data_IF_312455757633
#
_entry.id   IF_312455757633
#
_cell.length_a   1.000
_cell.length_b   1.000
_cell.length_c   1.000
_cell.angle_alpha   90.00
_cell.angle_beta   90.00
_cell.angle_gamma   90.00
#
_symmetry.space_group_name_H-M   'P 1'
#
loop_
_entity.id
_entity.type
_entity.pdbx_description
1 polymer ?
#
# COMPACT_ATOMS: atom_id res chain seq x y z
N UNK A 1 1.16 -7.08 16.33
CA UNK A 1 1.54 -6.06 15.26
C UNK A 1 0.59 -6.19 13.83
N UNK A 2 -0.05 -5.82 14.11
CA UNK A 2 -1.15 -5.69 12.77
C UNK A 2 -0.64 -4.99 11.47
N UNK A 3 0.32 -5.82 10.40
CA UNK A 3 0.80 -4.89 9.48
C UNK A 3 -0.59 -4.34 8.14
N UNK A 4 -0.91 -3.39 7.84
CA UNK A 4 -1.39 -3.11 6.98
C UNK A 4 -0.60 -2.74 5.91
N UNK A 5 -0.32 -3.09 4.73
CA UNK A 5 -0.34 -2.24 3.24
C UNK A 5 -1.06 -1.93 2.22
N UNK A 6 -1.13 -0.67 1.89
CA UNK A 6 -1.76 -0.18 1.10
C UNK A 6 -1.38 0.02 -0.09
N UNK A 7 -1.75 -0.70 -1.54
CA UNK A 7 -1.25 -0.66 -2.38
C UNK A 7 -2.09 0.39 -3.74
N UNK A 8 -1.70 1.20 -4.65
CA UNK A 8 -2.26 1.69 -6.04
C UNK A 8 -2.78 0.48 -6.96
N UNK A 9 -4.37 0.23 -7.03
CA UNK A 9 -4.90 -0.71 -8.20
C UNK A 9 -5.75 0.50 -9.26
N UNK A 10 -5.33 0.05 -10.61
CA UNK A 10 -6.03 0.09 -11.18
C UNK A 10 -7.05 -0.44 -11.85
N UNK A 11 -8.21 -0.19 -11.61
CA UNK A 11 -9.42 -1.11 -12.15
C UNK A 11 -9.93 0.11 -13.73
N UNK A 12 -9.31 -0.15 -14.17
CA UNK A 12 -9.41 0.01 -16.03
C UNK A 12 -8.85 1.88 -15.86
N UNK A 13 -9.53 2.62 -15.69
CA UNK A 13 -9.31 4.17 -15.91
C UNK A 13 -9.14 4.91 -14.41
N UNK A 14 -10.18 3.85 -13.32
CA UNK A 14 -9.89 4.50 -12.31
C UNK A 14 -8.54 4.35 -11.03
N UNK A 15 -7.68 4.57 -10.61
CA UNK A 15 -7.49 4.75 -9.17
C UNK A 15 -8.05 4.58 -8.46
N UNK A 16 -8.12 3.49 -7.94
CA UNK A 16 -8.88 2.99 -6.66
C UNK A 16 -7.08 2.15 -5.49
N UNK A 17 -7.59 2.79 -4.02
CA UNK A 17 -6.48 1.78 -3.49
C UNK A 17 -7.34 0.74 -2.67
N UNK A 18 -5.69 -0.44 -2.47
CA UNK A 18 -6.26 -1.55 -1.87
C UNK A 18 -5.99 -1.72 -0.64
N UNK A 19 -5.96 -1.84 0.11
CA UNK A 19 -5.34 -2.05 1.96
C UNK A 19 -5.34 -3.71 1.81
N UNK A 20 -4.34 -4.31 2.49
CA UNK A 20 -3.95 -5.99 2.51
C UNK A 20 -3.76 -5.47 3.92
N UNK A 21 -4.30 -6.91 4.82
CA UNK A 21 -4.31 -7.15 6.24
C UNK A 21 -4.65 -8.30 6.20
N UNK A 22 -3.41 -9.56 6.12
CA UNK A 22 -3.24 -11.29 6.60
C UNK A 22 -4.30 -11.63 4.97
N UNK A 23 -5.37 -12.06 5.60
CA UNK A 23 -6.13 -12.83 4.29
C UNK A 23 -7.69 -11.33 4.29
N UNK A 24 -7.48 -10.53 4.98
CA UNK A 24 -8.54 -9.56 4.23
C UNK A 24 -7.81 -8.16 3.28
N UNK A 25 -8.88 -7.87 2.49
CA UNK A 25 -8.69 -6.96 1.41
C UNK A 25 -9.55 -5.99 1.29
N UNK A 26 -9.43 -4.71 1.90
CA UNK A 26 -10.25 -3.82 1.17
C UNK A 26 -10.07 -2.43 0.53
N UNK A 27 -10.76 -2.09 -0.71
CA UNK A 27 -10.73 -1.03 -1.54
C UNK A 27 -10.96 -0.07 -1.57
N UNK A 28 -10.69 1.45 -2.10
CA UNK A 28 -11.44 2.58 -1.51
C UNK A 28 -10.67 3.45 -2.52
N UNK A 29 -11.27 5.05 -2.82
CA UNK A 29 -10.85 5.86 -3.54
C UNK A 29 -9.43 6.42 -3.64
N UNK A 30 -9.62 6.63 -1.92
CA UNK A 30 -8.72 6.99 -1.54
C UNK A 30 -7.78 6.29 -0.72
N UNK A 31 -6.27 6.53 -0.35
CA UNK A 31 -5.73 5.24 0.72
C UNK A 31 -6.23 5.78 1.99
N UNK A 32 -6.28 6.40 2.60
CA UNK A 32 -7.81 6.54 4.31
C UNK A 32 -8.64 5.90 3.40
N UNK A 33 -9.83 6.22 2.69
CA UNK A 33 -10.51 5.73 2.75
C UNK A 33 -10.90 3.70 3.01
N UNK A 34 -9.48 3.66 1.89
CA UNK A 34 -8.97 1.78 2.24
C UNK A 34 -9.20 1.64 3.07
N UNK A 35 -7.89 2.04 4.33
CA UNK A 35 -7.71 2.16 5.59
C UNK A 35 -8.79 2.01 6.73
N UNK A 36 -10.28 3.18 6.11
CA UNK A 36 -11.35 3.08 7.41
C UNK A 36 -11.91 2.01 7.50
N UNK A 37 -11.99 1.38 5.90
CA UNK A 37 -12.74 -0.08 5.71
C UNK A 37 -11.71 -0.67 5.99
N UNK A 38 -10.62 -1.13 5.92
CA UNK A 38 -9.88 -2.10 6.62
C UNK A 38 -9.98 -2.21 8.50
N UNK A 39 -9.90 -1.24 8.93
CA UNK A 39 -10.27 -0.44 10.42
C UNK A 39 -11.53 -1.54 10.67
N UNK A 40 -12.47 -0.68 9.91
CA UNK A 40 -13.90 -1.63 10.35
C UNK A 40 -14.05 -3.15 10.15
N UNK A 41 -13.26 -3.67 8.66
CA UNK A 41 -13.59 -4.84 9.14
C UNK A 41 -12.45 -5.89 10.15
N UNK A 42 -11.41 -5.41 10.13
CA UNK A 42 -10.71 -5.74 11.16
C UNK A 42 -11.20 -5.90 12.75
N UNK A 43 -12.35 -4.84 13.28
CA UNK A 43 -13.44 -4.46 14.08
C UNK A 43 -14.15 -5.69 14.29
N UNK A 44 -15.19 -6.08 13.51
CA UNK A 44 -16.24 -6.83 13.07
C UNK A 44 -15.93 -8.36 13.31
N UNK A 45 -14.77 -8.37 12.88
CA UNK A 45 -13.78 -10.03 13.21
C UNK A 45 -13.64 -10.13 14.59
N UNK A 46 -13.62 -9.59 15.21
CA UNK A 46 -12.87 -9.16 16.75
C UNK A 46 -11.56 -9.54 17.09
N UNK A 47 -10.97 -8.92 16.17
CA UNK A 47 -9.44 -8.66 16.40
C UNK A 47 -9.44 -7.30 16.58
N UNK A 48 -8.83 -7.62 18.46
CA UNK A 48 -8.18 -6.57 19.15
C UNK A 48 -6.93 -5.81 18.00
N UNK A 49 -7.29 -4.64 17.13
CA UNK A 49 -6.66 -4.06 16.80
C UNK A 49 -5.45 -2.82 17.95
N UNK A 50 -4.79 -3.49 18.08
CA UNK A 50 -3.40 -3.17 19.02
C UNK A 50 -2.69 -2.07 18.07
N UNK A 51 -1.31 -1.39 18.25
CA UNK A 51 -1.00 -0.42 17.59
C UNK A 51 -1.24 -0.91 16.57
N UNK A 52 -1.16 0.22 15.38
CA UNK A 52 -1.71 0.08 13.94
C UNK A 52 0.04 0.54 13.52
N UNK A 53 0.69 0.04 13.05
CA UNK A 53 1.64 0.78 11.82
C UNK A 53 1.68 0.53 10.46
N UNK A 54 1.31 1.72 10.00
CA UNK A 54 1.25 2.27 8.52
C UNK A 54 2.20 2.43 7.70
N UNK A 55 2.98 1.99 6.61
CA UNK A 55 4.05 2.08 6.07
C UNK A 55 3.86 2.53 4.42
N UNK A 56 4.06 3.77 4.55
CA UNK A 56 3.77 4.31 2.79
C UNK A 56 4.63 3.88 2.00
N UNK A 57 5.41 3.26 1.20
CA UNK A 57 6.22 3.07 0.22
C UNK A 57 5.96 3.86 -0.97
N UNK A 58 6.36 4.88 -0.77
CA UNK A 58 6.33 5.78 -2.03
C UNK A 58 7.30 5.77 -3.21
N UNK A 59 8.12 4.87 -2.90
CA UNK A 59 9.09 5.04 -4.03
C UNK A 59 9.78 3.52 -3.81
N UNK A 60 9.66 2.73 -4.91
CA UNK A 60 9.82 1.52 -5.35
C UNK A 60 10.17 1.69 -6.85
N UNK A 61 10.91 0.75 -7.51
CA UNK A 61 11.25 0.41 -8.54
C UNK A 61 10.13 -0.96 -9.05
N UNK A 62 9.01 0.15 -10.09
CA UNK A 62 7.72 -0.63 -10.44
C UNK A 62 8.40 -2.00 -11.13
N UNK A 63 7.35 -3.18 -10.68
CA UNK A 63 7.39 -4.56 -11.58
C UNK A 63 7.30 -4.78 -12.80
N UNK A 64 7.21 -3.82 -13.38
CA UNK A 64 7.19 -3.29 -14.75
C UNK A 64 8.54 -3.26 -15.77
N UNK A 65 9.22 -2.97 -14.72
CA UNK A 65 10.66 -2.28 -15.13
C UNK A 65 11.50 -3.72 -15.02
N UNK A 66 12.63 -3.93 -16.15
CA UNK A 66 13.66 -5.13 -16.00
C UNK A 66 14.62 -4.13 -14.60
N UNK A 67 15.44 -5.59 -14.10
CA UNK A 67 16.19 -6.03 -13.33
C UNK A 67 17.26 -4.25 -13.52
N UNK A 68 17.75 -4.15 -14.74
CA UNK A 68 18.36 -3.28 -15.28
C UNK A 68 18.01 -1.48 -14.67
N UNK A 69 16.55 -1.48 -15.13
CA UNK A 69 15.50 -0.28 -15.04
C UNK A 69 15.57 -0.12 -13.48
N UNK A 70 15.35 -0.81 -12.89
CA UNK A 70 14.76 -0.93 -11.29
C UNK A 70 15.94 -0.45 -10.68
N UNK A 71 17.29 -0.89 -10.99
CA UNK A 71 18.73 -0.51 -10.87
C UNK A 71 18.49 1.10 -10.96
N UNK A 72 18.59 1.32 -12.23
CA UNK A 72 18.98 2.54 -12.11
C UNK A 72 17.55 3.52 -11.68
N UNK A 73 16.82 3.16 -11.83
CA UNK A 73 15.75 4.03 -11.22
C UNK A 73 15.99 4.31 -9.45
N UNK A 74 16.63 3.68 -8.88
CA UNK A 74 17.12 3.47 -7.57
C UNK A 74 17.93 4.77 -7.32
N UNK A 75 19.35 4.26 -8.37
CA UNK A 75 19.79 5.36 -8.47
C UNK A 75 19.51 7.18 -8.33
N UNK A 76 18.69 7.07 -9.33
CA UNK A 76 18.08 8.26 -9.59
C UNK A 76 17.38 9.02 -8.60
N UNK A 77 16.53 7.87 -7.29
CA UNK A 77 15.94 8.26 -6.69
C UNK A 77 16.99 8.39 -5.49
N UNK A 78 18.08 7.96 -4.88
CA UNK A 78 18.61 8.43 -4.38
C UNK A 78 19.62 9.50 -4.24
N UNK A 79 19.82 9.85 -6.08
CA UNK A 79 20.45 11.39 -6.17
C UNK A 79 19.64 13.09 -5.84
N UNK A 80 17.60 12.06 -6.16
CA UNK A 80 16.93 12.98 -5.69
C UNK A 80 16.86 13.79 -4.24
N UNK A 81 17.30 13.06 -3.57
CA UNK A 81 16.99 13.29 -1.89
C UNK A 81 18.01 14.13 -1.59
N UNK A 82 19.15 14.87 -1.91
CA UNK A 82 19.99 15.44 -2.00
C UNK A 82 19.88 16.58 -2.32
#
# INVERSE_FOLDING_TARGET
>A
MTTITIVPEFAGKTLTYKAICGNQETSGLTPGQALDLMETSLTAEGENMGETLVILQRFRPDNLFSKQQQERLQELMEEFHQ
#
